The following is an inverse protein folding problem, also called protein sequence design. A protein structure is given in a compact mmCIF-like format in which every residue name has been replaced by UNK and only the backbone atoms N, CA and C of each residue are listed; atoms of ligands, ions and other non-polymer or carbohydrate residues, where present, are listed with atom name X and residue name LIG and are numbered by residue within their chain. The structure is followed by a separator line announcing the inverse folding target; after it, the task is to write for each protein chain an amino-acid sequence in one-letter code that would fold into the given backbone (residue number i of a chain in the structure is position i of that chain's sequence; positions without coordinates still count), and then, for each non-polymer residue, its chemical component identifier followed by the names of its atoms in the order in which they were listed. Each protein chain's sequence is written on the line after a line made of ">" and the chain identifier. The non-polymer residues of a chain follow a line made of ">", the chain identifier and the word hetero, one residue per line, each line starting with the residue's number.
data_IF_390358348064
#
_entry.id   IF_390358348064
#
_cell.length_a   1.000
_cell.length_b   1.000
_cell.length_c   1.000
_cell.angle_alpha   90.00
_cell.angle_beta   90.00
_cell.angle_gamma   90.00
#
_symmetry.space_group_name_H-M   'P 1'
#
loop_
_entity.id
_entity.type
_entity.pdbx_description
1 polymer ?
#
# COMPACT_ATOMS: atom_id res chain seq x y z
N UNK A 1 -2.15 1.60 16.73
CA UNK A 1 -1.36 0.32 16.79
C UNK A 1 -1.78 -0.16 15.42
N UNK A 2 -0.70 -0.43 14.50
CA UNK A 2 -0.27 -1.15 13.78
C UNK A 2 -1.35 -2.52 13.12
N UNK A 3 -2.21 -3.21 12.49
CA UNK A 3 -2.97 -4.39 12.57
C UNK A 3 -1.23 -5.73 12.65
N UNK A 4 -0.29 -5.28 12.56
CA UNK A 4 0.81 -6.13 12.60
C UNK A 4 1.61 -6.43 13.80
N UNK A 5 2.53 -7.50 14.32
CA UNK A 5 3.14 -7.73 15.23
C UNK A 5 4.82 -7.45 14.78
N UNK A 6 5.15 -7.64 13.47
CA UNK A 6 6.44 -7.14 12.89
C UNK A 6 6.35 -7.39 11.58
N UNK A 7 7.78 -6.41 10.94
CA UNK A 7 7.43 -6.14 9.42
C UNK A 7 8.78 -5.82 9.07
N UNK A 8 9.30 -6.97 7.81
CA UNK A 8 10.66 -7.16 7.31
C UNK A 8 10.15 -5.96 5.97
N UNK A 9 10.94 -4.99 5.33
CA UNK A 9 10.64 -4.07 4.72
C UNK A 9 12.33 -4.01 3.88
N UNK A 10 12.06 -4.18 2.12
CA UNK A 10 12.82 -4.20 1.64
C UNK A 10 13.10 -3.09 0.70
N UNK A 11 13.93 -2.33 0.96
CA UNK A 11 14.43 -1.00 0.48
C UNK A 11 15.37 -0.85 -1.09
N UNK A 12 14.81 -0.17 -1.81
CA UNK A 12 15.90 -0.24 -3.15
C UNK A 12 16.89 1.11 -2.61
N UNK A 13 18.28 1.11 -2.88
CA UNK A 13 19.39 1.73 -1.90
C UNK A 13 19.35 3.00 -3.57
N UNK A 14 19.23 2.57 -4.77
CA UNK A 14 19.16 3.82 -5.58
C UNK A 14 18.47 5.03 -5.30
N UNK A 15 16.93 4.46 -4.47
CA UNK A 15 15.94 5.55 -4.75
C UNK A 15 14.97 5.58 -3.39
N UNK A 16 15.65 4.80 -2.40
CA UNK A 16 15.18 4.34 -1.55
C UNK A 16 13.34 4.17 -0.65
N UNK A 17 13.06 3.63 -2.20
CA UNK A 17 11.73 2.94 -2.21
C UNK A 17 11.21 1.50 -1.60
N UNK A 18 10.02 1.55 -0.60
CA UNK A 18 10.04 0.25 -0.33
C UNK A 18 9.75 -0.40 -1.94
N UNK A 19 10.01 -2.06 -2.11
CA UNK A 19 9.77 -2.67 -3.09
C UNK A 19 8.83 -3.99 -3.00
N UNK A 20 9.21 -4.39 -1.62
CA UNK A 20 8.68 -5.68 -0.97
C UNK A 20 8.55 -5.40 0.75
N UNK A 21 7.41 -6.29 1.32
CA UNK A 21 7.65 -6.50 2.58
C UNK A 21 6.91 -7.71 2.90
N UNK A 22 7.65 -8.16 4.12
CA UNK A 22 6.98 -9.36 5.00
C UNK A 22 6.10 -8.85 6.09
N UNK A 23 5.22 -9.04 6.17
CA UNK A 23 4.42 -8.47 7.41
C UNK A 23 3.61 -9.68 8.37
N UNK A 24 4.00 -9.42 9.78
CA UNK A 24 3.56 -10.71 10.68
C UNK A 24 1.82 -10.10 11.31
N UNK A 25 0.66 -10.81 10.64
CA UNK A 25 -0.48 -10.26 11.20
C UNK A 25 -0.66 -10.61 13.17
N UNK A 26 -0.83 -9.39 13.44
CA UNK A 26 -0.98 -9.21 15.46
C UNK A 26 -2.23 -10.57 15.43
N UNK A 27 -1.64 -10.94 16.67
CA UNK A 27 -2.58 -12.35 17.16
C UNK A 27 -3.04 -13.70 15.78
N UNK A 28 -2.56 -13.81 15.04
CA UNK A 28 -2.80 -14.40 13.82
C UNK A 28 -1.93 -15.25 13.21
N UNK A 29 -2.09 -16.58 13.03
CA UNK A 29 -0.39 -17.26 12.09
C UNK A 29 -0.64 -17.24 10.42
N UNK A 30 -0.74 -15.69 10.68
CA UNK A 30 -0.76 -15.42 8.93
C UNK A 30 0.46 -14.35 8.69
N UNK A 31 1.04 -14.17 7.42
CA UNK A 31 1.63 -13.44 6.71
C UNK A 31 1.04 -12.78 5.57
N UNK A 32 1.57 -11.70 5.49
CA UNK A 32 1.28 -10.60 4.38
C UNK A 32 2.43 -10.60 3.50
N UNK A 33 2.73 -11.07 2.28
CA UNK A 33 3.84 -10.46 1.19
C UNK A 33 3.08 -9.10 0.43
N UNK A 34 3.94 -8.47 0.39
CA UNK A 34 3.80 -7.33 -0.23
C UNK A 34 5.23 -7.07 -1.35
N UNK A 35 4.46 -6.99 -2.92
CA UNK A 35 5.89 -7.10 -4.01
C UNK A 35 5.18 -5.73 -4.79
N UNK A 36 5.86 -5.05 -5.11
CA UNK A 36 5.51 -3.76 -5.81
C UNK A 36 5.93 -4.60 -7.53
N UNK A 37 4.82 -4.07 -8.28
CA UNK A 37 4.96 -4.77 -9.67
C UNK A 37 5.61 -4.06 -10.75
N UNK A 38 4.94 -2.60 -10.91
CA UNK A 38 5.13 -1.61 -11.53
C UNK A 38 5.32 -0.25 -10.35
N UNK A 39 6.47 0.05 -10.92
CA UNK A 39 7.15 1.25 -10.50
C UNK A 39 7.00 2.56 -11.34
N UNK A 40 6.56 3.86 -11.30
CA UNK A 40 6.85 5.16 -12.08
C UNK A 40 7.34 5.91 -11.61
N UNK A 41 7.95 7.22 -12.07
CA UNK A 41 7.97 8.35 -11.17
C UNK A 41 7.12 9.08 -12.33
N UNK A 42 6.30 9.79 -11.19
CA UNK A 42 5.41 10.78 -11.50
C UNK A 42 5.09 12.22 -11.04
N UNK A 43 5.54 13.14 -11.67
CA UNK A 43 6.10 14.59 -11.24
C UNK A 43 7.18 14.57 -9.74
N UNK A 44 8.60 13.43 -10.54
CA UNK A 44 9.53 13.56 -9.82
C UNK A 44 9.83 12.39 -8.60
N UNK A 45 8.02 12.00 -8.50
CA UNK A 45 8.09 11.36 -7.26
C UNK A 45 7.92 9.95 -7.40
N UNK A 46 8.26 8.98 -6.88
CA UNK A 46 8.17 7.48 -7.24
C UNK A 46 7.07 6.63 -6.70
N UNK A 47 6.46 6.31 -7.48
CA UNK A 47 4.32 5.50 -7.23
C UNK A 47 5.21 4.41 -7.50
N UNK A 48 4.38 4.04 -6.77
CA UNK A 48 4.17 1.45 -7.44
C UNK A 48 2.31 2.04 -7.45
N UNK A 49 2.71 2.12 -8.59
CA UNK A 49 1.42 1.76 -9.78
C UNK A 49 1.20 0.68 -10.32
N UNK A 50 1.84 -0.32 -9.71
CA UNK A 50 1.23 -1.77 -9.15
C UNK A 50 1.64 -2.44 -8.26
N UNK A 51 0.88 -3.35 -7.38
CA UNK A 51 1.17 -3.71 -6.00
C UNK A 51 0.72 -4.82 -5.68
N UNK A 52 1.04 -6.35 -5.24
CA UNK A 52 1.10 -7.68 -5.35
C UNK A 52 0.38 -7.52 -3.66
N UNK A 53 -0.76 -8.20 -3.12
CA UNK A 53 -0.61 -8.61 -2.03
C UNK A 53 -0.86 -9.92 -2.22
N UNK A 54 -0.22 -10.81 -0.84
CA UNK A 54 -0.46 -12.21 -1.12
C UNK A 54 -0.62 -12.39 0.53
N UNK A 55 -1.86 -12.74 1.39
CA UNK A 55 -1.72 -13.59 2.15
C UNK A 55 -1.78 -14.86 2.94
N UNK A 56 -0.94 -15.47 3.37
CA UNK A 56 -0.65 -16.97 3.82
C UNK A 56 -0.56 -17.26 5.20
N UNK A 57 -0.64 -18.67 4.88
CA UNK A 57 -0.46 -19.19 6.25
C UNK A 57 -0.08 -20.59 6.25
N UNK A 58 1.51 -20.86 6.41
CA UNK A 58 2.67 -21.69 6.22
C UNK A 58 2.68 -21.52 4.39
N UNK A 59 2.86 -22.39 3.73
CA UNK A 59 2.92 -22.62 2.47
C UNK A 59 1.79 -21.93 1.97
N UNK A 60 0.37 -22.62 2.38
CA UNK A 60 -1.06 -21.98 1.93
C UNK A 60 -1.46 -20.56 1.67
N UNK A 61 -1.29 -20.17 0.25
CA UNK A 61 -1.84 -18.82 -0.16
C UNK A 61 -3.62 -18.83 0.52
N UNK A 62 -3.78 -17.79 1.44
CA UNK A 62 -5.59 -17.69 1.98
C UNK A 62 -6.02 -16.86 0.45
N UNK A 63 -5.37 -15.86 0.36
CA UNK A 63 -6.42 -14.85 -0.26
C UNK A 63 -4.64 -14.02 -1.29
N UNK A 64 -5.33 -13.17 -2.59
CA UNK A 64 -4.16 -12.76 -3.35
C UNK A 64 -4.99 -10.65 -3.54
N UNK A 65 -4.58 -9.76 -3.41
CA UNK A 65 -4.95 -8.87 -3.89
C UNK A 65 -4.01 -8.30 -5.10
N UNK A 66 -4.42 -7.60 -6.02
CA UNK A 66 -3.53 -6.96 -7.31
C UNK A 66 -4.05 -5.24 -7.54
N UNK A 67 -3.36 -4.41 -6.98
CA UNK A 67 -3.55 -2.80 -6.69
C UNK A 67 -2.76 -2.66 -7.56
N UNK A 68 -3.74 -2.12 -8.79
CA UNK A 68 -3.49 -1.11 -9.56
C UNK A 68 -4.01 0.30 -9.65
N UNK A 69 -3.28 1.36 -10.11
CA UNK A 69 -3.62 2.45 -9.57
C UNK A 69 -3.29 3.48 -10.68
N UNK A 70 -4.00 4.19 -11.45
CA UNK A 70 -4.65 5.31 -12.38
C UNK A 70 -4.49 6.35 -12.34
N UNK A 71 -4.20 7.40 -13.21
CA UNK A 71 -4.15 8.64 -13.27
C UNK A 71 -4.20 9.55 -11.81
N UNK A 72 -2.61 8.91 -11.49
CA UNK A 72 -2.19 9.99 -10.25
C UNK A 72 -1.94 11.17 -10.66
N UNK A 73 -2.32 11.99 -9.77
CA UNK A 73 -1.85 13.64 -9.90
C UNK A 73 -1.32 14.23 -8.40
N UNK A 74 -0.79 14.96 -8.34
CA UNK A 74 -0.13 15.74 -7.07
C UNK A 74 -0.35 17.31 -7.26
N UNK A 75 -0.69 17.09 -6.08
CA UNK A 75 -0.99 19.07 -5.72
C UNK A 75 -1.76 19.46 -6.49
N UNK A 76 -3.02 18.76 -6.26
CA UNK A 76 -4.73 19.43 -6.40
C UNK A 76 -5.11 20.57 -5.84
N UNK A 77 -5.23 21.77 -6.36
CA UNK A 77 -6.12 22.53 -5.08
C UNK A 77 -7.04 22.26 -4.80
N UNK A 78 -7.94 21.65 -5.66
CA UNK A 78 -9.01 21.29 -4.52
C UNK A 78 -9.47 20.13 -3.36
N UNK A 79 -7.83 19.45 -2.98
CA UNK A 79 -7.15 18.75 -2.23
C UNK A 79 -7.39 19.02 -1.20
N UNK A 80 -8.32 19.90 -0.49
CA UNK A 80 -8.21 20.69 0.80
C UNK A 80 -8.62 19.67 2.07
N UNK A 81 -8.48 20.24 3.78
CA UNK A 81 -9.23 19.89 4.63
C UNK A 81 -10.13 19.33 5.17
N UNK A 82 -11.49 20.06 4.49
CA UNK A 82 -13.14 20.11 4.20
C UNK A 82 -12.92 18.84 3.61
N UNK A 83 -12.29 18.19 2.79
CA UNK A 83 -12.57 16.94 1.91
C UNK A 83 -12.32 15.61 3.40
N UNK A 84 -11.65 15.63 4.44
CA UNK A 84 -11.64 14.75 5.29
C UNK A 84 -12.29 14.96 6.51
N UNK A 85 -13.65 15.36 6.52
CA UNK A 85 -14.69 15.39 7.61
C UNK A 85 -15.64 13.58 7.25
N UNK A 86 -15.77 13.67 8.90
CA UNK A 86 -16.87 12.58 8.67
C UNK A 86 -18.71 12.85 8.16
N UNK A 87 -19.14 14.01 7.86
CA UNK A 87 -19.99 14.44 7.16
C UNK A 87 -19.77 14.04 5.63
N UNK A 88 -18.38 14.38 5.10
CA UNK A 88 -18.12 13.86 3.48
C UNK A 88 -17.82 12.59 3.23
N UNK A 89 -18.04 11.77 3.97
CA UNK A 89 -18.27 10.59 4.24
C UNK A 89 -19.40 10.02 3.93
N UNK A 90 -19.96 10.60 5.64
CA UNK A 90 -21.41 9.94 5.02
C UNK A 90 -22.68 10.54 4.06
N UNK A 91 -22.05 11.72 3.36
CA UNK A 91 -23.44 12.29 2.65
C UNK A 91 -23.07 12.23 1.07
N UNK A 92 -21.32 12.10 0.93
CA UNK A 92 -20.85 12.00 -0.99
C UNK A 92 -20.51 13.01 -0.90
N UNK A 93 -19.81 13.80 -1.82
CA UNK A 93 -19.75 14.74 -2.29
C UNK A 93 -20.77 15.19 -3.51
#
# INVERSE_FOLDING_TARGET
>A
KSGYSKSVIFIRQDNYVMIRAVRWVHKKRRNKYLDVKKLEKIDGIWVSTEMHVTTKTGKKTLHKTVLKQNNIRFNQDEVNADLFTVRRLEKGA
#
